data_IF_178147695109
#
_entry.id   IF_178147695109
#
_cell.length_a   1.000
_cell.length_b   1.000
_cell.length_c   1.000
_cell.angle_alpha   90.00
_cell.angle_beta   90.00
_cell.angle_gamma   90.00
#
_symmetry.space_group_name_H-M   'P 1'
#
loop_
_entity.id
_entity.type
_entity.pdbx_description
1 polymer ?
#
# COMPACT_ATOMS: atom_id res chain seq x y z
N UNK A 1 -6.10 3.20 -25.65
CA UNK A 1 -6.59 4.64 -26.02
C UNK A 1 -6.06 5.33 -24.58
N UNK A 2 -4.85 6.08 -24.65
CA UNK A 2 -4.43 6.58 -23.36
C UNK A 2 -5.30 8.00 -23.48
N UNK A 3 -6.02 7.98 -22.20
CA UNK A 3 -6.35 10.08 -21.99
C UNK A 3 -5.52 10.38 -20.84
N UNK A 4 -4.74 10.83 -20.80
CA UNK A 4 -3.63 11.50 -19.95
C UNK A 4 -4.32 12.86 -19.54
N UNK A 5 -5.08 13.09 -17.61
CA UNK A 5 -5.13 14.81 -17.48
C UNK A 5 -4.86 14.84 -16.11
N UNK A 6 -3.36 15.44 -16.58
CA UNK A 6 -2.61 15.87 -15.47
C UNK A 6 -3.91 17.33 -15.46
N UNK A 7 -4.64 17.59 -14.32
CA UNK A 7 -4.75 19.26 -13.62
C UNK A 7 -3.86 18.40 -11.72
N UNK A 8 -2.94 19.36 -11.83
CA UNK A 8 -2.25 19.76 -10.92
C UNK A 8 -2.15 21.28 -11.07
N UNK A 9 -2.96 22.13 -10.21
CA UNK A 9 -3.17 22.87 -9.83
C UNK A 9 -2.66 23.92 -8.32
N UNK A 10 -0.89 24.06 -8.87
CA UNK A 10 -0.14 24.41 -8.21
C UNK A 10 -0.19 25.94 -7.16
N UNK A 11 -1.00 25.58 -6.17
CA UNK A 11 -0.78 26.80 -5.53
C UNK A 11 0.18 26.52 -4.20
N UNK A 12 1.14 26.74 -4.48
CA UNK A 12 2.37 27.96 -3.61
C UNK A 12 3.44 28.05 -4.25
N UNK A 13 3.56 29.14 -4.78
CA UNK A 13 5.06 29.97 -5.07
C UNK A 13 5.82 30.05 -3.58
N UNK A 14 7.09 29.54 -4.22
CA UNK A 14 8.30 29.64 -3.37
C UNK A 14 9.27 29.99 -5.16
N UNK A 15 9.68 31.58 -4.87
CA UNK A 15 10.58 32.25 -6.09
C UNK A 15 12.21 31.32 -5.04
N UNK A 16 12.57 30.68 -5.81
CA UNK A 16 14.09 30.49 -5.88
C UNK A 16 15.15 29.90 -6.72
N UNK A 17 14.69 30.80 -8.18
CA UNK A 17 15.74 30.64 -9.11
C UNK A 17 16.45 32.03 -9.62
N UNK A 18 17.52 32.00 -8.93
CA UNK A 18 18.36 33.46 -9.59
C UNK A 18 19.85 33.08 -8.84
N UNK A 19 20.81 32.89 -9.46
CA UNK A 19 21.95 32.83 -9.32
C UNK A 19 22.64 31.25 -9.07
N UNK A 20 22.57 30.67 -10.27
CA UNK A 20 23.80 30.17 -10.55
C UNK A 20 25.08 30.74 -10.95
N UNK A 21 26.28 30.14 -10.31
CA UNK A 21 27.38 30.80 -11.09
C UNK A 21 28.36 31.76 -10.32
N UNK A 22 29.35 31.31 -9.27
CA UNK A 22 30.60 31.20 -9.48
C UNK A 22 31.49 30.72 -8.60
N UNK A 23 32.26 29.48 -9.06
CA UNK A 23 34.02 29.10 -7.83
C UNK A 23 33.65 28.88 -6.73
N UNK A 24 33.38 27.59 -6.09
CA UNK A 24 34.33 26.89 -4.76
C UNK A 24 34.15 25.29 -5.40
N UNK A 25 35.73 24.82 -5.51
CA UNK A 25 35.37 23.15 -5.39
C UNK A 25 36.12 22.72 -4.26
N UNK A 26 34.81 22.49 -3.03
CA UNK A 26 34.88 21.79 -2.09
C UNK A 26 33.03 21.91 -2.13
N UNK A 27 32.35 20.64 -1.52
CA UNK A 27 32.61 19.36 -0.68
C UNK A 27 31.51 18.65 -1.57
N UNK A 28 33.10 17.26 -1.24
CA UNK A 28 31.63 16.12 -1.79
C UNK A 28 31.20 15.72 -0.77
N UNK A 29 29.73 16.52 0.23
CA UNK A 29 29.33 16.15 0.97
C UNK A 29 28.51 15.15 -0.02
N UNK A 30 28.22 13.75 0.81
CA UNK A 30 27.39 12.69 0.12
C UNK A 30 26.28 13.14 0.28
N UNK A 31 25.67 14.17 -0.89
CA UNK A 31 24.19 13.61 -1.32
C UNK A 31 23.43 12.79 -0.95
N UNK A 32 22.94 12.16 0.01
CA UNK A 32 22.08 11.42 0.18
C UNK A 32 20.98 11.99 -0.72
N UNK A 33 20.92 11.43 -1.81
CA UNK A 33 19.63 11.91 -2.85
C UNK A 33 18.69 11.26 -1.54
N UNK A 34 17.86 11.47 -1.30
CA UNK A 34 16.73 10.77 -0.24
C UNK A 34 15.52 10.69 -1.82
N UNK A 35 15.85 9.77 -2.30
CA UNK A 35 15.18 9.30 -3.21
C UNK A 35 13.72 8.82 -2.24
N UNK A 36 13.08 9.37 -2.09
CA UNK A 36 11.51 9.17 -1.70
C UNK A 36 11.10 8.17 -2.58
N UNK A 37 10.64 7.18 -1.99
CA UNK A 37 9.94 5.82 -2.84
C UNK A 37 8.68 6.92 -2.77
N UNK A 38 7.90 6.45 -3.51
CA UNK A 38 6.45 6.68 -4.18
C UNK A 38 5.83 8.13 -4.33
N UNK A 39 5.18 8.13 -4.92
CA UNK A 39 3.91 9.24 -4.87
C UNK A 39 2.67 9.14 -3.78
N UNK A 40 3.09 10.02 -2.41
CA UNK A 40 1.60 10.17 -1.25
C UNK A 40 0.62 9.14 -1.35
N UNK A 41 1.39 7.80 -1.39
CA UNK A 41 0.21 7.38 -0.33
C UNK A 41 0.16 7.75 1.13
N UNK A 42 -1.53 7.88 1.78
CA UNK A 42 -1.45 8.65 2.38
C UNK A 42 -0.71 7.55 3.95
N UNK A 43 -0.29 8.52 4.75
CA UNK A 43 0.32 7.96 6.27
C UNK A 43 -0.60 7.04 6.92
N UNK A 44 -2.04 7.14 6.59
CA UNK A 44 -3.16 6.43 7.57
C UNK A 44 -2.87 4.60 6.83
N UNK A 45 -2.05 4.62 5.67
CA UNK A 45 -2.05 3.03 5.32
C UNK A 45 -0.29 2.50 5.58
N UNK A 46 0.49 2.83 6.33
CA UNK A 46 1.55 2.97 6.87
C UNK A 46 1.18 1.84 7.76
N UNK A 47 2.28 -0.04 7.20
CA UNK A 47 2.18 -0.54 8.39
C UNK A 47 0.96 -2.27 7.76
N UNK A 48 0.00 -1.99 6.33
CA UNK A 48 -0.68 -2.61 5.95
C UNK A 48 0.39 -3.84 5.76
N UNK A 49 -0.20 -4.90 5.94
CA UNK A 49 0.67 -6.62 5.54
C UNK A 49 0.15 -6.54 4.24
N UNK A 50 1.04 -6.69 2.68
CA UNK A 50 0.45 -7.07 1.85
C UNK A 50 0.45 -8.69 1.77
N UNK A 51 -0.25 -9.36 0.85
CA UNK A 51 -0.56 -10.68 0.52
C UNK A 51 0.60 -11.61 0.17
N UNK A 52 1.49 -11.03 -0.15
CA UNK A 52 2.78 -11.86 -0.16
C UNK A 52 3.48 -11.82 1.30
N UNK A 53 3.35 -10.93 1.96
CA UNK A 53 4.06 -10.65 3.27
C UNK A 53 3.52 -11.77 4.52
N UNK A 54 2.41 -12.23 4.10
CA UNK A 54 1.95 -13.25 5.19
C UNK A 54 1.64 -14.23 4.17
N UNK A 55 2.37 -14.91 3.25
CA UNK A 55 2.50 -15.83 2.32
C UNK A 55 1.04 -16.20 1.56
N UNK A 56 0.19 -15.77 1.52
CA UNK A 56 -1.07 -15.83 0.79
C UNK A 56 -1.05 -16.18 -0.66
N UNK A 57 -2.16 -17.41 -0.97
CA UNK A 57 -2.11 -17.17 -2.22
C UNK A 57 -2.96 -16.43 -3.25
N UNK A 58 -2.79 -16.71 -4.85
CA UNK A 58 -3.34 -16.09 -5.40
C UNK A 58 -4.56 -16.14 -5.38
N UNK A 59 -5.81 -15.36 -5.75
CA UNK A 59 -7.23 -15.31 -5.67
C UNK A 59 -7.59 -16.30 -7.07
N UNK A 60 -8.44 -17.07 -7.30
CA UNK A 60 -8.84 -17.71 -8.10
C UNK A 60 -9.88 -16.82 -9.18
N UNK A 61 -10.50 -15.56 -8.64
CA UNK A 61 -11.00 -15.15 -9.58
C UNK A 61 -11.01 -13.18 -8.84
N UNK A 62 -11.14 -12.00 -9.57
CA UNK A 62 -11.49 -11.01 -8.72
C UNK A 62 -12.40 -10.07 -9.48
N UNK A 63 -13.48 -9.73 -8.27
CA UNK A 63 -14.78 -8.88 -8.65
C UNK A 63 -14.17 -7.41 -7.93
N UNK A 64 -14.30 -6.78 -8.75
CA UNK A 64 -14.18 -5.02 -8.73
C UNK A 64 -15.25 -4.43 -8.02
N UNK A 65 -15.38 -3.94 -6.64
CA UNK A 65 -15.96 -2.94 -6.10
C UNK A 65 -16.33 -1.49 -6.57
N UNK A 66 -17.31 -0.69 -6.81
CA UNK A 66 -17.94 0.17 -7.28
C UNK A 66 -17.22 1.15 -5.98
N UNK A 67 -16.24 2.13 -6.77
CA UNK A 67 -15.75 3.61 -5.70
C UNK A 67 -16.84 4.52 -5.82
N UNK A 68 -16.49 5.34 -4.83
CA UNK A 68 -16.41 4.46 -3.53
C UNK A 68 -17.17 4.32 -2.89
N UNK A 69 -16.44 2.98 -1.67
CA UNK A 69 -16.95 2.13 -1.14
C UNK A 69 -18.37 3.23 0.23
N UNK A 70 -19.18 2.57 0.31
CA UNK A 70 -20.01 3.39 1.17
C UNK A 70 -20.27 2.75 2.51
N UNK A 71 -20.20 1.77 2.50
CA UNK A 71 -20.42 0.92 4.32
C UNK A 71 -19.34 0.09 4.66
N UNK A 72 -18.89 0.01 5.56
CA UNK A 72 -17.63 -0.73 6.20
C UNK A 72 -18.48 -1.74 7.15
N UNK A 73 -18.10 -3.11 7.03
CA UNK A 73 -18.99 -4.17 7.43
C UNK A 73 -17.57 -4.80 8.92
N UNK A 74 -17.35 -4.57 10.56
CA UNK A 74 -16.69 -4.96 11.52
C UNK A 74 -17.32 -6.71 11.52
N UNK A 75 -16.27 -7.48 11.45
CA UNK A 75 -16.02 -9.21 11.82
C UNK A 75 -14.69 -9.28 12.60
N UNK A 76 -15.68 -9.92 13.39
CA UNK A 76 -14.31 -11.15 14.61
C UNK A 76 -14.15 -11.98 13.25
N UNK A 77 -13.05 -13.03 13.42
CA UNK A 77 -12.47 -13.97 12.53
C UNK A 77 -13.30 -15.76 13.37
N UNK A 78 -13.49 -15.39 14.59
CA UNK A 78 -13.85 -16.41 16.03
C UNK A 78 -12.47 -17.67 15.52
N UNK A 79 -11.21 -17.22 15.34
CA UNK A 79 -10.06 -17.85 15.46
C UNK A 79 -9.96 -17.47 17.04
N UNK A 80 -8.62 -18.35 17.16
CA UNK A 80 -7.63 -17.71 18.68
C UNK A 80 -6.96 -16.53 17.95
N UNK A 81 -6.45 -16.02 19.04
CA UNK A 81 -6.37 -14.16 18.90
C UNK A 81 -4.43 -14.49 18.21
N UNK A 82 -4.07 -13.41 17.71
CA UNK A 82 -2.42 -13.64 17.66
C UNK A 82 -2.26 -12.49 18.20
N UNK A 83 -0.42 -12.76 18.43
CA UNK A 83 0.09 -11.35 18.70
C UNK A 83 1.39 -10.99 18.01
N UNK A 84 2.26 -11.85 17.48
CA UNK A 84 3.08 -11.91 16.67
C UNK A 84 2.87 -11.90 14.79
N UNK A 85 3.46 -11.45 14.42
CA UNK A 85 3.59 -11.16 13.02
C UNK A 85 3.29 -12.45 12.17
N UNK A 86 4.51 -13.92 12.62
CA UNK A 86 4.43 -15.36 12.30
C UNK A 86 3.08 -15.85 12.67
N UNK A 87 2.67 -16.04 14.07
CA UNK A 87 1.48 -16.50 14.35
C UNK A 87 -0.04 -15.68 13.92
N UNK A 88 -0.07 -14.59 13.25
CA UNK A 88 -1.09 -14.12 12.70
C UNK A 88 -0.91 -14.33 10.97
N UNK A 89 -0.07 -14.16 10.62
CA UNK A 89 0.57 -14.92 9.13
C UNK A 89 -0.16 -16.12 8.86
N UNK A 90 0.06 -17.15 10.24
CA UNK A 90 -0.38 -18.55 9.76
C UNK A 90 -1.74 -18.22 10.28
N UNK A 91 -2.33 -17.81 11.02
CA UNK A 91 -3.85 -17.92 10.85
C UNK A 91 -4.72 -17.70 9.79
N UNK A 92 -4.12 -16.15 9.36
CA UNK A 92 -4.50 -15.73 7.99
C UNK A 92 -4.40 -17.08 6.91
N UNK A 93 -3.46 -17.16 6.72
CA UNK A 93 -3.31 -18.56 5.90
C UNK A 93 -4.72 -19.68 6.09
N UNK A 94 -4.48 -19.52 7.32
CA UNK A 94 -5.28 -20.74 7.66
C UNK A 94 -6.79 -20.86 6.84
N UNK A 95 -7.18 -19.38 7.62
CA UNK A 95 -8.45 -18.84 7.25
C UNK A 95 -8.93 -19.11 5.60
N UNK A 96 -7.82 -18.90 4.85
CA UNK A 96 -7.68 -18.29 3.57
C UNK A 96 -8.00 -19.91 2.70
N UNK A 97 -6.96 -21.31 3.35
CA UNK A 97 -6.94 -22.11 3.01
C UNK A 97 -8.81 -22.98 3.49
N UNK A 98 -9.24 -22.21 4.82
CA UNK A 98 -10.59 -23.11 4.73
C UNK A 98 -11.80 -22.18 3.41
N UNK A 99 -11.85 -20.94 3.60
CA UNK A 99 -12.28 -19.95 2.61
C UNK A 99 -12.45 -20.46 1.15
N UNK A 100 -11.09 -21.08 0.71
CA UNK A 100 -10.75 -21.39 -0.70
C UNK A 100 -11.32 -22.74 -0.93
N UNK A 101 -10.60 -23.86 -0.27
CA UNK A 101 -10.68 -25.73 -0.51
C UNK A 101 -12.06 -26.09 0.15
N UNK A 102 -12.72 -25.33 1.17
CA UNK A 102 -13.52 -25.48 2.00
C UNK A 102 -15.11 -25.41 1.58
N UNK A 103 -15.23 -23.53 1.92
CA UNK A 103 -16.03 -23.04 1.00
C UNK A 103 -16.29 -22.29 -0.53
N UNK A 104 -15.29 -23.15 -1.18
CA UNK A 104 -15.47 -22.74 -2.44
C UNK A 104 -15.06 -20.96 -2.56
N UNK A 105 -14.58 -20.60 -2.16
CA UNK A 105 -14.45 -18.62 -2.07
C UNK A 105 -13.44 -18.39 -3.00
N UNK A 106 -13.50 -17.00 -4.03
CA UNK A 106 -12.16 -16.97 -4.84
C UNK A 106 -11.18 -16.43 -4.34
N UNK A 107 -11.02 -15.96 -3.02
CA UNK A 107 -10.25 -15.50 -1.85
C UNK A 107 -10.77 -15.64 -0.37
N UNK A 108 -9.99 -15.12 0.37
CA UNK A 108 -10.23 -14.66 1.92
C UNK A 108 -11.45 -14.00 1.99
N UNK A 109 -12.30 -14.13 2.88
CA UNK A 109 -13.73 -13.27 2.61
C UNK A 109 -13.39 -12.43 3.44
N UNK A 110 -12.52 -11.68 3.54
CA UNK A 110 -12.10 -10.46 4.20
C UNK A 110 -11.45 -9.39 3.35
N UNK A 111 -11.54 -8.00 3.55
CA UNK A 111 -11.29 -6.82 3.08
C UNK A 111 -9.80 -5.90 3.51
#
# INVERSE_FOLDING_TARGET
MRHNHNICICMNCKIRMCIQFLLSLFVISSSKVVYSTSPDWPQACEGIKLRKDWGGRTPVAVDYAILPVKYVIIHHTVTPECKTEFSCASTIRGIQEFHMDTMEFHDIGYK
#
